data_IF_447829585457
#
_entry.id   IF_447829585457
#
_cell.length_a   1.000
_cell.length_b   1.000
_cell.length_c   1.000
_cell.angle_alpha   90.00
_cell.angle_beta   90.00
_cell.angle_gamma   90.00
#
_symmetry.space_group_name_H-M   'P 1'
#
loop_
_entity.id
_entity.type
_entity.pdbx_description
1 polymer ?
#
# COMPACT_ATOMS: atom_id res chain seq x y z
N UNK A 1 -6.00 4.82 1.61
CA UNK A 1 -5.32 3.45 2.67
C UNK A 1 -6.67 2.31 2.82
N UNK A 2 -7.40 1.00 2.73
CA UNK A 2 -7.73 0.38 3.20
C UNK A 2 -8.61 0.03 4.41
N UNK A 3 -9.75 0.17 4.77
CA UNK A 3 -10.41 0.16 6.05
C UNK A 3 -10.26 -0.67 6.57
N UNK A 4 -9.71 -1.82 6.97
CA UNK A 4 -9.82 -2.87 8.01
C UNK A 4 -8.46 -2.75 8.13
N UNK A 5 -7.50 -1.31 8.53
CA UNK A 5 -6.47 -1.12 9.15
C UNK A 5 -6.90 0.48 9.03
N UNK A 6 -6.48 0.91 10.33
CA UNK A 6 -6.41 2.25 10.57
C UNK A 6 -5.11 3.12 10.77
N UNK A 7 -4.89 4.02 10.31
CA UNK A 7 -3.54 4.88 10.25
C UNK A 7 -3.50 4.88 11.76
N UNK A 8 -1.87 5.10 11.94
CA UNK A 8 -1.61 4.79 13.91
C UNK A 8 -2.00 4.18 14.97
N UNK A 9 -2.86 3.08 14.21
CA UNK A 9 -3.21 2.27 14.92
C UNK A 9 -2.46 0.79 14.61
N UNK A 10 -0.93 0.61 15.11
CA UNK A 10 -0.44 -0.52 14.79
C UNK A 10 -0.90 -1.84 14.51
N UNK A 11 -1.71 -2.19 15.83
CA UNK A 11 -2.13 -3.46 15.89
C UNK A 11 -3.35 -3.40 14.73
N UNK A 12 -4.07 -3.20 14.37
CA UNK A 12 -5.34 -2.59 13.07
C UNK A 12 -4.23 -3.42 11.50
N UNK A 13 -2.99 -2.93 11.47
CA UNK A 13 -2.21 -2.57 10.49
C UNK A 13 -1.67 -4.24 10.60
N UNK A 14 -1.15 -4.71 11.63
CA UNK A 14 -0.20 -5.91 11.81
C UNK A 14 -0.71 -6.36 10.92
N UNK A 15 0.03 -7.03 9.85
CA UNK A 15 -0.46 -8.13 8.72
C UNK A 15 -1.47 -7.88 7.67
N UNK A 16 -2.18 -6.57 7.65
CA UNK A 16 -2.75 -5.90 6.93
C UNK A 16 -2.22 -5.20 6.36
N UNK A 17 -1.75 -3.77 6.44
CA UNK A 17 -0.95 -2.76 5.70
C UNK A 17 0.37 -3.34 5.16
N UNK A 18 0.50 -3.60 4.21
CA UNK A 18 0.27 -2.92 2.92
C UNK A 18 -0.41 -4.27 1.81
N UNK A 19 -0.85 -4.94 2.15
CA UNK A 19 -1.00 -6.24 1.56
C UNK A 19 -2.13 -5.87 0.04
N UNK A 20 -2.36 -6.41 -0.96
CA UNK A 20 -3.14 -6.74 -1.92
C UNK A 20 -3.39 -8.02 -2.35
N UNK A 21 -3.90 -8.93 -1.99
CA UNK A 21 -3.25 -10.06 -2.11
C UNK A 21 -4.87 -11.17 -1.73
N UNK A 22 -4.66 -12.10 -2.86
CA UNK A 22 -5.80 -13.13 -2.78
C UNK A 22 -5.31 -14.23 -3.37
N UNK A 23 -4.18 -14.51 -2.87
CA UNK A 23 -3.84 -16.12 -3.27
C UNK A 23 -3.18 -16.95 -2.21
N UNK A 24 -3.24 -17.99 -2.11
CA UNK A 24 -2.62 -19.00 -0.69
C UNK A 24 -1.72 -19.90 -1.33
N UNK A 25 -0.85 -18.80 -0.90
CA UNK A 25 0.70 -19.15 -1.05
C UNK A 25 1.85 -18.83 -0.15
N UNK A 26 2.88 -18.82 -0.19
CA UNK A 26 4.55 -18.09 0.49
C UNK A 26 3.98 -16.46 0.71
N UNK A 27 3.63 -16.24 -0.16
CA UNK A 27 3.01 -14.51 0.70
C UNK A 27 2.37 -14.07 1.54
N UNK A 28 1.49 -15.22 1.63
CA UNK A 28 0.85 -15.08 2.84
C UNK A 28 1.50 -15.34 4.20
N UNK A 29 2.50 -16.06 3.88
CA UNK A 29 3.31 -16.53 5.91
C UNK A 29 4.26 -15.50 5.82
N UNK A 30 5.20 -15.42 7.01
CA UNK A 30 5.97 -14.73 7.92
C UNK A 30 6.97 -14.45 6.92
N UNK A 31 7.81 -13.32 6.72
CA UNK A 31 8.97 -12.99 6.13
C UNK A 31 8.98 -13.42 4.66
N UNK A 32 7.55 -13.63 4.10
CA UNK A 32 7.90 -14.61 2.93
C UNK A 32 8.56 -15.74 2.50
N UNK A 33 8.35 -16.31 3.64
CA UNK A 33 9.24 -17.87 4.06
C UNK A 33 8.94 -19.30 4.57
N UNK A 34 9.01 -20.09 4.11
CA UNK A 34 9.15 -21.04 5.02
C UNK A 34 10.14 -22.54 5.11
N UNK A 35 10.47 -22.09 6.75
CA UNK A 35 12.24 -23.07 6.34
C UNK A 35 12.98 -22.63 5.83
N UNK A 36 13.40 -21.38 5.03
CA UNK A 36 14.00 -20.44 4.07
C UNK A 36 14.07 -20.78 2.94
N UNK A 37 13.00 -21.13 2.28
CA UNK A 37 12.29 -21.22 1.27
C UNK A 37 10.74 -20.14 0.69
N UNK A 38 11.32 -19.55 -0.41
CA UNK A 38 12.03 -19.51 -1.13
C UNK A 38 13.29 -19.11 -1.39
N UNK A 39 14.27 -19.53 -1.31
CA UNK A 39 15.83 -18.66 -1.26
C UNK A 39 15.81 -17.39 -1.37
N UNK A 40 15.04 -17.28 -2.72
CA UNK A 40 15.41 -15.76 -3.61
C UNK A 40 14.12 -14.81 -2.51
N UNK A 41 13.08 -15.23 -1.10
CA UNK A 41 13.19 -14.34 -0.03
C UNK A 41 14.17 -13.96 0.90
N UNK A 42 15.16 -14.95 0.55
CA UNK A 42 16.57 -14.55 1.40
C UNK A 42 17.39 -13.70 1.26
N UNK A 43 17.42 -13.29 -0.05
CA UNK A 43 18.56 -12.65 -0.64
C UNK A 43 18.27 -11.75 -1.60
N UNK A 44 19.20 -10.49 -1.65
CA UNK A 44 19.29 -9.14 -2.66
C UNK A 44 17.95 -8.43 -2.43
N UNK A 45 17.05 -8.72 -1.00
CA UNK A 45 16.40 -7.45 -0.56
C UNK A 45 16.92 -6.60 0.26
N UNK A 46 16.91 -6.46 1.44
CA UNK A 46 17.01 -4.84 2.15
C UNK A 46 18.49 -5.03 2.68
N UNK A 47 19.20 -4.77 2.40
CA UNK A 47 20.58 -4.64 2.60
C UNK A 47 20.97 -4.10 4.47
N UNK A 48 20.48 -3.70 4.69
CA UNK A 48 19.97 -3.32 6.00
C UNK A 48 19.81 -3.87 7.34
N UNK A 49 19.12 -5.39 6.66
CA UNK A 49 18.49 -6.36 7.15
C UNK A 49 19.08 -7.73 6.69
N UNK A 50 20.03 -7.47 6.50
CA UNK A 50 21.02 -8.94 6.02
C UNK A 50 20.42 -9.64 4.41
N UNK A 51 19.94 -8.64 3.34
CA UNK A 51 19.26 -8.78 2.46
C UNK A 51 18.38 -9.43 2.39
N UNK A 52 17.37 -9.56 3.66
CA UNK A 52 16.15 -10.74 3.72
C UNK A 52 15.30 -9.73 2.58
N UNK A 53 14.13 -10.63 2.09
CA UNK A 53 13.20 -9.38 1.40
C UNK A 53 12.04 -9.07 2.47
N UNK A 54 11.43 -9.58 3.46
CA UNK A 54 10.33 -9.39 4.38
C UNK A 54 10.55 -9.34 5.87
N UNK A 55 10.34 -8.77 6.53
CA UNK A 55 9.43 -8.54 7.31
C UNK A 55 8.55 -8.76 8.16
N UNK A 56 7.16 -8.64 7.18
CA UNK A 56 6.06 -8.66 7.35
C UNK A 56 5.61 -10.14 8.17
N UNK A 57 4.58 -10.06 9.36
CA UNK A 57 4.46 -10.96 9.84
C UNK A 57 3.31 -12.27 9.11
N UNK A 58 3.28 -11.99 8.11
CA UNK A 58 2.55 -12.51 7.14
C UNK A 58 1.01 -11.84 6.73
N UNK A 59 0.04 -12.02 5.90
CA UNK A 59 -1.29 -11.89 5.59
C UNK A 59 -2.22 -12.67 6.91
N UNK A 60 -2.80 -11.44 7.90
CA UNK A 60 -3.29 -11.42 8.97
C UNK A 60 -4.83 -12.32 8.23
N UNK A 61 -5.47 -11.95 7.54
CA UNK A 61 -6.34 -11.86 6.67
C UNK A 61 -6.35 -12.47 5.07
N UNK A 62 -5.56 -13.67 5.39
CA UNK A 62 -5.38 -14.17 3.90
C UNK A 62 -6.39 -15.43 3.28
N UNK A 63 -6.34 -15.28 1.76
CA UNK A 63 -7.19 -16.48 1.37
C UNK A 63 -6.89 -17.83 2.27
N UNK A 64 -5.83 -17.82 2.82
CA UNK A 64 -5.02 -19.54 2.99
C UNK A 64 -5.85 -19.57 4.93
N UNK A 65 -6.50 -18.78 5.67
CA UNK A 65 -7.05 -18.71 6.62
C UNK A 65 -7.83 -19.90 6.43
N UNK A 66 -7.87 -20.65 8.03
CA UNK A 66 -8.43 -22.17 7.71
C UNK A 66 -10.09 -21.51 8.12
N UNK A 67 -11.10 -22.94 7.86
CA UNK A 67 -12.32 -22.49 8.40
C UNK A 67 -12.73 -22.50 9.56
N UNK A 68 -13.66 -21.31 10.20
CA UNK A 68 -13.88 -21.25 11.89
C UNK A 68 -13.18 -19.85 12.21
N UNK A 69 -11.82 -19.66 11.38
CA UNK A 69 -11.35 -18.54 12.15
C UNK A 69 -11.75 -17.15 11.83
N UNK A 70 -11.79 -16.09 12.90
CA UNK A 70 -12.20 -14.65 12.40
C UNK A 70 -11.50 -13.97 11.11
N UNK A 71 -12.31 -13.86 10.03
CA UNK A 71 -11.90 -13.49 8.82
C UNK A 71 -13.60 -12.48 8.70
N UNK A 72 -13.25 -11.31 7.61
CA UNK A 72 -13.94 -10.59 7.45
C UNK A 72 -14.90 -10.91 6.40
N UNK A 73 -14.28 -11.82 5.36
CA UNK A 73 -15.32 -12.73 4.01
C UNK A 73 -14.56 -11.73 3.05
N UNK A 74 -15.77 -12.04 1.78
CA UNK A 74 -16.43 -13.46 1.44
C UNK A 74 -15.96 -14.50 1.40
N UNK A 75 -16.50 -15.48 1.13
CA UNK A 75 -16.02 -16.82 0.12
C UNK A 75 -16.01 -16.89 -1.10
N UNK A 76 -14.81 -17.05 -1.84
CA UNK A 76 -14.76 -17.48 -3.37
C UNK A 76 -15.89 -18.75 -3.22
N UNK A 77 -16.76 -18.61 -3.97
CA UNK A 77 -17.19 -19.86 -4.56
C UNK A 77 -16.87 -20.80 -5.42
N UNK A 78 -15.83 -20.95 -5.53
CA UNK A 78 -14.82 -21.78 -6.65
C UNK A 78 -14.58 -22.86 -6.03
N UNK A 79 -13.61 -22.24 -4.82
CA UNK A 79 -13.32 -23.67 -4.09
C UNK A 79 -13.50 -23.24 -2.25
N UNK A 80 -14.54 -22.60 -1.96
CA UNK A 80 -14.92 -22.12 -0.77
C UNK A 80 -13.65 -21.71 0.31
N UNK A 81 -12.98 -20.85 -0.29
CA UNK A 81 -11.22 -20.18 0.45
C UNK A 81 -12.22 -18.65 0.61
N UNK A 82 -11.64 -18.01 1.89
CA UNK A 82 -11.90 -16.70 1.44
C UNK A 82 -11.22 -16.08 0.97
N UNK A 83 -11.84 -14.57 0.47
CA UNK A 83 -11.54 -14.13 -0.40
C UNK A 83 -10.02 -13.31 0.85
N UNK A 84 -8.85 -12.60 0.14
CA UNK A 84 -7.81 -12.39 0.97
C UNK A 84 -7.69 -10.66 1.04
N UNK A 85 -8.14 -10.41 2.20
CA UNK A 85 -8.55 -8.75 2.63
C UNK A 85 -7.39 -8.70 3.30
N UNK A 86 -7.53 -6.97 3.59
CA UNK A 86 -5.81 -6.31 3.76
C UNK A 86 -6.26 -5.02 3.89
N UNK A 87 -5.46 -4.14 4.37
CA UNK A 87 -5.75 -2.64 4.25
C UNK A 87 -3.97 -1.84 2.84
N UNK A 88 -4.58 -1.85 1.81
CA UNK A 88 -3.60 -1.52 1.09
C UNK A 88 -3.58 0.22 1.02
N UNK A 89 -2.47 0.50 0.60
CA UNK A 89 -2.19 1.98 -0.20
C UNK A 89 -1.76 2.55 -1.01
N UNK A 90 -2.32 3.44 -1.28
CA UNK A 90 -2.36 4.58 -2.80
C UNK A 90 -1.88 6.26 -2.21
N UNK A 91 -0.97 6.12 -2.65
CA UNK A 91 0.00 7.58 -2.35
C UNK A 91 -0.45 8.52 -3.15
N UNK A 92 -1.88 9.03 -2.79
CA UNK A 92 -2.06 10.44 -4.16
C UNK A 92 -0.84 11.47 -4.11
N UNK A 93 -0.18 12.18 -3.22
CA UNK A 93 1.68 12.61 -3.30
C UNK A 93 2.16 11.68 -2.02
N UNK A 94 2.95 11.71 -1.64
CA UNK A 94 4.32 12.41 -0.86
C UNK A 94 5.02 13.34 -1.34
N UNK A 95 5.27 14.71 -0.67
CA UNK A 95 5.89 15.43 -0.87
C UNK A 95 7.61 15.93 -0.30
N UNK A 96 8.60 15.99 -1.76
CA UNK A 96 10.03 15.87 -1.10
C UNK A 96 10.65 16.60 -1.75
N UNK A 97 11.84 17.60 -1.45
CA UNK A 97 12.43 18.40 -1.52
C UNK A 97 13.71 17.84 -1.97
N UNK A 98 14.33 17.85 -2.93
CA UNK A 98 16.48 18.25 -3.07
C UNK A 98 16.52 19.06 -3.91
N UNK A 99 18.15 19.62 -3.97
CA UNK A 99 18.30 20.16 -4.24
C UNK A 99 18.97 20.61 -6.07
N UNK A 100 18.62 19.06 -6.67
CA UNK A 100 18.69 19.11 -8.06
C UNK A 100 17.28 19.58 -8.50
N UNK A 101 15.85 18.61 -8.45
CA UNK A 101 15.16 18.62 -8.74
C UNK A 101 14.11 20.34 -8.03
N UNK A 102 14.44 20.48 -7.19
CA UNK A 102 14.24 21.07 -6.61
C UNK A 102 12.50 20.64 -5.69
N UNK A 103 11.12 21.49 -5.09
CA UNK A 103 9.98 20.41 -4.92
C UNK A 103 9.70 19.26 -5.65
N UNK A 104 9.07 18.21 -5.08
CA UNK A 104 8.61 17.29 -6.19
C UNK A 104 7.73 16.06 -5.67
N UNK A 105 7.06 15.51 -5.52
CA UNK A 105 6.22 14.45 -4.69
C UNK A 105 6.09 12.71 -5.32
N UNK A 106 6.46 12.05 -4.84
CA UNK A 106 6.28 11.03 -4.79
C UNK A 106 4.82 10.58 -4.85
N UNK A 107 4.69 9.63 -6.17
CA UNK A 107 3.15 9.37 -6.30
C UNK A 107 3.28 7.30 -6.16
N UNK A 108 2.56 6.68 -5.47
CA UNK A 108 2.94 5.29 -5.34
C UNK A 108 1.74 4.49 -4.92
N UNK A 109 1.73 3.50 -5.03
CA UNK A 109 1.29 2.22 -4.23
C UNK A 109 2.31 1.54 -3.69
N UNK A 110 1.78 1.03 -2.68
CA UNK A 110 2.59 0.04 -1.66
C UNK A 110 1.72 -1.65 -1.75
N UNK A 111 2.68 -1.97 -1.54
CA UNK A 111 2.22 -3.63 -2.16
C UNK A 111 2.59 -4.67 -1.20
N UNK A 112 1.96 -5.23 -0.59
CA UNK A 112 2.76 -6.79 -0.50
C UNK A 112 1.83 -7.96 -0.62
N UNK A 113 2.24 -9.32 -0.74
CA UNK A 113 3.34 -9.34 -0.65
C UNK A 113 4.86 -9.13 -1.42
N UNK A 114 6.28 -8.86 -1.70
CA UNK A 114 6.89 -8.58 -2.59
C UNK A 114 7.49 -9.24 -3.63
N UNK A 115 8.23 -8.71 -4.80
CA UNK A 115 8.73 -9.26 -5.77
C UNK A 115 10.20 -9.59 -5.06
N UNK A 116 10.80 -10.17 -5.76
CA UNK A 116 12.46 -10.72 -5.46
C UNK A 116 13.01 -9.49 -5.76
N UNK A 117 13.96 -8.96 -4.88
CA UNK A 117 14.72 -7.20 -4.98
C UNK A 117 13.48 -6.35 -4.92
N UNK A 118 12.29 -6.53 -4.82
CA UNK A 118 11.53 -5.52 -5.15
C UNK A 118 11.22 -4.95 -6.47
N UNK A 119 11.59 -5.79 -7.26
CA UNK A 119 11.65 -5.62 -9.04
C UNK A 119 10.13 -5.71 -9.29
N UNK A 120 9.20 -4.69 -10.05
CA UNK A 120 7.95 -5.31 -10.54
C UNK A 120 8.48 -5.09 -11.91
N UNK A 121 7.32 -5.71 -12.36
CA UNK A 121 7.20 -5.36 -14.21
C UNK A 121 7.08 -4.28 -14.81
N UNK A 122 7.90 -3.35 -14.61
CA UNK A 122 8.10 -1.88 -14.98
C UNK A 122 8.01 -1.66 -16.95
N UNK A 123 7.98 -2.80 -16.91
CA UNK A 123 7.79 -2.70 -18.92
C UNK A 123 6.70 -1.53 -19.44
N UNK A 124 7.33 -1.16 -20.63
CA UNK A 124 6.64 0.10 -21.41
C UNK A 124 5.34 -0.14 -21.47
N UNK A 125 4.74 -1.63 -21.30
CA UNK A 125 3.29 -1.77 -21.20
C UNK A 125 2.50 -1.65 -20.06
N UNK A 126 3.34 -1.76 -18.59
CA UNK A 126 2.92 -1.33 -17.63
C UNK A 126 2.92 -0.26 -17.03
N UNK A 127 4.11 0.62 -17.24
CA UNK A 127 4.85 1.77 -16.74
C UNK A 127 4.62 2.76 -18.27
N UNK A 128 3.69 3.76 -17.82
CA UNK A 128 3.31 4.42 -18.67
C UNK A 128 3.78 5.94 -17.95
N UNK A 129 4.88 6.79 -18.15
CA UNK A 129 5.00 8.23 -18.22
C UNK A 129 4.82 9.35 -18.82
N UNK A 130 3.81 9.97 -18.58
CA UNK A 130 3.22 10.36 -19.34
C UNK A 130 4.48 12.17 -19.80
N UNK A 131 5.26 12.40 -19.33
CA UNK A 131 6.29 13.27 -19.38
C UNK A 131 7.74 12.85 -18.54
N UNK A 132 8.49 12.40 -19.24
CA UNK A 132 9.51 12.37 -18.56
C UNK A 132 10.35 13.45 -18.57
N UNK A 133 10.48 15.20 -19.13
CA UNK A 133 11.34 15.81 -18.65
C UNK A 133 10.81 16.35 -17.10
N UNK A 134 9.99 16.34 -16.37
CA UNK A 134 9.74 16.35 -15.06
C UNK A 134 9.10 15.09 -14.38
N UNK A 135 9.01 13.78 -14.60
CA UNK A 135 8.59 12.61 -13.90
C UNK A 135 9.91 11.58 -14.58
N UNK A 136 9.94 10.94 -13.56
CA UNK A 136 10.88 9.38 -13.68
C UNK A 136 10.85 8.45 -12.40
N UNK A 137 10.85 7.45 -12.79
CA UNK A 137 10.37 6.20 -12.16
C UNK A 137 11.47 6.31 -10.56
N UNK A 138 10.99 6.00 -9.58
CA UNK A 138 11.61 6.29 -8.01
C UNK A 138 12.49 5.54 -7.90
N UNK A 139 14.05 6.08 -7.14
CA UNK A 139 14.98 4.96 -7.18
C UNK A 139 14.72 4.36 -5.52
N UNK A 140 13.65 4.35 -4.42
CA UNK A 140 13.31 3.60 -3.46
C UNK A 140 12.41 2.94 -4.52
N UNK A 141 12.47 1.84 -4.16
CA UNK A 141 11.24 0.63 -4.70
C UNK A 141 10.59 0.06 -3.50
N UNK A 142 11.15 -0.07 -2.53
CA UNK A 142 10.60 -0.52 -0.98
C UNK A 142 11.57 -0.97 -0.01
N UNK A 143 11.06 -1.69 0.82
CA UNK A 143 11.99 -1.99 2.28
C UNK A 143 11.30 -3.26 2.85
N UNK A 144 12.08 -3.53 4.06
CA UNK A 144 11.51 -4.92 4.55
C UNK A 144 9.84 -5.05 4.97
N UNK A 145 9.21 -4.20 4.98
CA UNK A 145 7.76 -4.18 5.43
C UNK A 145 6.85 -3.03 4.01
N UNK A 146 7.35 -3.07 2.86
CA UNK A 146 7.06 -2.74 1.96
C UNK A 146 7.82 -3.26 0.40
N UNK A 147 6.69 -3.51 -0.56
CA UNK A 147 7.28 -3.07 -1.73
C UNK A 147 6.61 -1.47 -1.84
N UNK A 148 7.47 -0.91 -3.37
CA UNK A 148 6.70 0.41 -3.98
C UNK A 148 7.07 0.41 -5.24
N UNK A 149 5.80 0.55 -6.01
CA UNK A 149 6.21 0.85 -7.29
C UNK A 149 5.81 2.75 -7.35
N UNK A 150 6.38 3.52 -7.61
CA UNK A 150 6.62 5.07 -7.55
C UNK A 150 7.21 5.42 -8.42
N UNK A 151 6.46 6.94 -8.91
CA UNK A 151 7.11 7.53 -9.69
C UNK A 151 7.66 9.30 -9.43
N UNK A 152 8.35 9.78 -8.96
CA UNK A 152 8.46 11.12 -8.46
C UNK A 152 8.43 11.95 -9.74
N UNK A 153 7.54 13.07 -9.44
CA UNK A 153 7.72 13.84 -10.47
C UNK A 153 7.71 15.33 -10.25
N UNK A 154 8.19 16.07 -10.40
CA UNK A 154 8.36 17.95 -9.78
C UNK A 154 7.42 18.57 -9.93
N UNK A 155 7.08 18.94 -8.87
CA UNK A 155 5.85 20.20 -8.28
C UNK A 155 6.23 21.13 -9.16
N UNK A 156 5.15 22.38 -8.98
CA UNK A 156 4.90 23.41 -9.51
C UNK A 156 5.77 24.36 -7.99
N UNK A 157 6.80 25.24 -8.31
CA UNK A 157 7.48 25.51 -7.68
C UNK A 157 7.03 26.74 -6.81
N UNK A 158 6.26 27.08 -7.68
CA UNK A 158 5.60 28.68 -7.21
C UNK A 158 4.33 28.32 -5.76
N UNK A 159 3.67 27.00 -6.07
CA UNK A 159 2.87 26.82 -5.80
C UNK A 159 3.00 25.84 -3.83
N UNK A 160 4.14 26.54 -3.67
CA UNK A 160 4.32 26.43 -1.77
C UNK A 160 4.23 27.47 -1.18
N UNK A 161 4.11 27.25 0.29
CA UNK A 161 3.17 28.03 1.32
C UNK A 161 3.89 29.52 1.34
N UNK A 162 5.26 29.18 1.53
CA UNK A 162 5.55 30.62 1.30
C UNK A 162 6.35 31.27 0.29
N UNK A 163 5.87 31.10 -1.10
CA UNK A 163 6.46 31.70 -2.47
C UNK A 163 4.93 32.27 -2.94
N UNK A 164 3.75 31.67 -3.78
CA UNK A 164 3.05 32.79 -4.74
C UNK A 164 1.81 32.46 -3.74
N UNK A 165 1.56 31.40 -3.00
CA UNK A 165 0.21 31.51 -2.54
C UNK A 165 -0.62 30.36 -3.17
N UNK A 166 -0.32 29.55 -4.45
CA UNK A 166 -1.56 28.78 -4.83
C UNK A 166 -1.49 27.72 -4.69
N UNK A 167 -2.74 26.76 -5.37
CA UNK A 167 -3.11 25.58 -5.37
C UNK A 167 -2.67 25.10 -6.47
N UNK A 168 -2.11 23.52 -6.47
CA UNK A 168 -1.81 22.62 -7.78
C UNK A 168 -2.21 21.55 -7.24
N UNK A 169 -3.02 20.89 -8.18
CA UNK A 169 -4.20 19.85 -7.96
C UNK A 169 -3.44 18.19 -8.12
N UNK A 170 -3.53 17.61 -7.32
CA UNK A 170 -3.01 16.24 -7.50
C UNK A 170 -4.23 15.51 -7.56
N UNK A 171 -4.26 14.11 -7.65
CA UNK A 171 -5.17 13.21 -7.97
C UNK A 171 -4.74 11.84 -8.21
N UNK A 172 -5.37 10.95 -8.49
CA UNK A 172 -5.26 9.43 -8.96
C UNK A 172 -7.06 8.98 -9.19
N UNK A 173 -6.88 8.26 -10.18
CA UNK A 173 -7.59 7.53 -11.10
C UNK A 173 -8.04 6.02 -10.83
N UNK A 174 -8.26 5.09 -10.90
CA UNK A 174 -8.45 3.53 -10.40
C UNK A 174 -9.33 3.17 -10.74
N UNK A 175 -8.90 1.59 -11.43
CA UNK A 175 -9.80 0.49 -11.95
C UNK A 175 -9.35 -0.80 -10.89
N UNK A 176 -10.21 -0.96 -9.67
CA UNK A 176 -9.54 -2.07 -9.25
C UNK A 176 -9.53 -3.65 -9.66
N UNK A 177 -9.10 -4.44 -9.20
CA UNK A 177 -8.87 -5.78 -9.87
C UNK A 177 -7.77 -5.87 -10.28
N UNK A 178 -8.25 -7.00 -11.14
CA UNK A 178 -7.05 -7.75 -11.97
C UNK A 178 -7.37 -7.08 -13.59
N UNK A 179 -6.46 -8.07 -14.64
CA UNK A 179 -6.27 -8.04 -16.10
C UNK A 179 -6.72 -6.15 -16.16
N UNK A 180 -7.18 -5.80 -17.17
CA UNK A 180 -7.17 -4.45 -17.05
C UNK A 180 -7.51 -3.36 -16.46
N UNK A 181 -6.98 -3.64 -14.85
CA UNK A 181 -7.15 -2.67 -13.50
C UNK A 181 -5.79 -1.94 -14.01
N UNK A 182 -5.70 -1.11 -13.20
CA UNK A 182 -4.95 0.45 -13.49
C UNK A 182 -4.86 1.47 -12.50
N UNK A 183 -3.94 2.14 -12.40
CA UNK A 183 -4.00 3.44 -11.18
C UNK A 183 -3.08 4.18 -12.38
N UNK A 184 -3.87 5.40 -12.29
CA UNK A 184 -2.88 6.50 -12.94
C UNK A 184 -3.28 8.14 -12.11
N UNK A 185 -1.91 8.28 -11.95
CA UNK A 185 -1.57 9.31 -10.90
C UNK A 185 -2.08 11.10 -12.23
N UNK A 186 -2.28 11.88 -11.26
CA UNK A 186 -2.03 13.49 -11.74
C UNK A 186 -1.26 13.88 -11.18
N UNK A 187 -0.65 14.76 -11.39
CA UNK A 187 0.43 16.16 -10.84
C UNK A 187 0.18 17.43 -11.40
N UNK A 188 -0.06 18.56 -10.64
CA UNK A 188 -0.32 19.39 -11.31
C UNK A 188 -1.31 19.89 -12.27
N UNK A 189 -2.16 19.33 -11.60
CA UNK A 189 -3.26 19.15 -13.38
C UNK A 189 -3.53 18.09 -14.09
N UNK A 190 -2.09 17.43 -14.48
CA UNK A 190 -1.87 16.51 -15.57
C UNK A 190 -1.95 14.99 -15.26
N UNK A 191 -2.05 13.88 -16.18
CA UNK A 191 -1.79 12.98 -15.95
C UNK A 191 -0.23 12.92 -15.65
N UNK A 192 0.46 12.25 -14.59
CA UNK A 192 1.85 11.81 -14.42
C UNK A 192 2.57 10.82 -14.90
N UNK A 193 1.45 9.31 -14.28
CA UNK A 193 2.48 8.47 -14.93
C UNK A 193 1.26 7.52 -14.43
N UNK A 194 1.04 5.70 -15.35
CA UNK A 194 0.15 5.16 -14.69
C UNK A 194 0.96 3.85 -14.90
N UNK A 195 0.07 2.85 -13.93
CA UNK A 195 0.67 1.59 -13.60
C UNK A 195 -0.76 0.11 -13.97
N UNK A 196 -0.60 -0.33 -14.69
CA UNK A 196 -1.11 -1.68 -15.34
C UNK A 196 -1.32 -2.53 -13.96
N UNK A 197 -2.27 -3.54 -14.16
CA UNK A 197 -2.09 -4.63 -13.25
C UNK A 197 -1.34 -5.62 -13.29
N UNK A 198 -0.64 -5.77 -14.46
CA UNK A 198 0.31 -6.89 -15.02
C UNK A 198 1.44 -6.63 -14.35
N UNK A 199 2.12 -5.46 -14.33
CA UNK A 199 3.25 -4.58 -13.28
C UNK A 199 3.25 -5.13 -12.07
N UNK A 200 2.33 -5.41 -11.46
CA UNK A 200 1.93 -6.94 -10.42
C UNK A 200 2.00 -7.89 -10.67
N UNK A 201 2.05 -8.51 -11.70
CA UNK A 201 1.65 -10.16 -12.47
C UNK A 201 2.66 -10.67 -10.92
N UNK A 202 2.46 -12.38 -11.10
CA UNK A 202 3.39 -13.23 -10.42
C UNK A 202 4.51 -13.43 -10.79
N UNK A 203 5.66 -13.74 -9.41
CA UNK A 203 7.33 -13.55 -9.31
C UNK A 203 7.38 -15.22 -9.24
N UNK A 204 7.63 -15.95 -9.89
CA UNK A 204 7.92 -17.71 -9.69
C UNK A 204 9.01 -17.49 -8.64
N UNK A 205 10.23 -16.33 -8.97
CA UNK A 205 11.39 -16.57 -8.08
C UNK A 205 11.54 -16.49 -6.58
N UNK A 206 10.21 -15.90 -5.97
CA UNK A 206 10.03 -15.67 -4.18
C UNK A 206 8.27 -16.40 -4.33
N UNK A 207 7.97 -17.44 -5.48
CA UNK A 207 6.91 -17.95 -5.30
C UNK A 207 5.45 -17.82 -5.01
N UNK A 208 5.15 -16.13 -5.28
CA UNK A 208 4.32 -15.02 -5.11
C UNK A 208 3.34 -15.37 -6.37
N UNK A 209 1.53 -15.15 -5.94
CA UNK A 209 0.73 -14.84 -7.24
C UNK A 209 1.04 -13.17 -7.54
N UNK A 210 0.16 -12.87 -8.48
CA UNK A 210 -0.23 -11.42 -8.86
C UNK A 210 -1.12 -10.99 -7.65
N UNK A 211 -1.28 -9.42 -7.54
CA UNK A 211 -0.94 -8.75 -6.70
C UNK A 211 -2.31 -7.38 -7.66
N UNK A 212 -3.37 -8.00 -7.02
CA UNK A 212 -4.67 -7.68 -7.70
C UNK A 212 -4.37 -5.51 -7.57
N UNK A 213 -4.65 -4.78 -8.62
CA UNK A 213 -5.08 -3.06 -7.86
C UNK A 213 -6.02 -2.78 -6.55
N UNK A 214 -5.97 -2.36 -5.95
CA UNK A 214 -6.08 -2.27 -4.28
C UNK A 214 -7.70 -3.14 -4.56
N UNK A 215 -8.52 -3.73 -4.14
CA UNK A 215 -10.33 -3.72 -3.99
C UNK A 215 -10.80 -3.48 -3.13
N UNK A 216 -10.31 -3.37 -1.69
CA UNK A 216 -10.41 -2.98 -0.18
C UNK A 216 -11.45 -1.26 -0.52
N UNK A 217 -12.13 -1.31 0.88
CA UNK A 217 -13.60 0.00 0.20
C UNK A 217 -11.76 1.26 1.35
N UNK A 218 -11.57 1.75 0.47
CA UNK A 218 -10.50 2.74 1.24
C UNK A 218 -10.90 4.21 1.86
N UNK A 219 -10.00 4.97 2.55
CA UNK A 219 -10.59 6.05 3.14
C UNK A 219 -9.56 7.11 2.90
N UNK A 220 -9.69 8.34 2.51
CA UNK A 220 -8.60 9.66 2.58
C UNK A 220 -7.69 9.70 4.14
N UNK A 221 -6.27 10.30 3.48
CA UNK A 221 -5.91 10.29 4.78
C UNK A 221 -4.81 11.98 4.31
N UNK A 222 -5.17 13.15 4.64
CA UNK A 222 -4.59 14.00 4.63
C UNK A 222 -3.97 14.36 5.66
N UNK A 223 -2.35 14.63 5.48
CA UNK A 223 -1.14 15.10 7.27
C UNK A 223 -0.64 15.89 6.60
N UNK A 224 0.36 16.42 7.53
CA UNK A 224 1.44 17.17 7.59
C UNK A 224 2.13 16.87 8.77
N UNK A 225 3.31 16.06 8.60
CA UNK A 225 4.51 15.38 9.48
C UNK A 225 5.68 15.89 9.31
N UNK A 226 6.61 15.29 10.43
CA UNK A 226 8.08 15.89 10.47
C UNK A 226 9.05 14.36 11.40
N UNK A 227 9.46 14.21 10.01
CA UNK A 227 10.35 12.78 11.25
C UNK A 227 11.48 12.30 10.67
N UNK A 228 12.83 12.60 11.01
CA UNK A 228 13.95 12.16 10.34
C UNK A 228 14.06 10.63 9.88
N UNK A 229 12.80 9.90 9.95
CA UNK A 229 12.83 8.47 9.00
C UNK A 229 12.41 8.75 8.25
N UNK A 230 11.66 9.82 7.47
CA UNK A 230 11.68 10.20 6.12
C UNK A 230 12.47 10.88 5.54
N UNK A 231 13.37 12.05 6.12
CA UNK A 231 14.57 12.52 5.31
C UNK A 231 15.55 13.56 6.35
N UNK A 232 16.44 14.08 6.01
CA UNK A 232 17.06 15.25 6.90
C UNK A 232 16.46 15.91 7.05
N UNK A 233 16.26 16.37 8.73
CA UNK A 233 15.54 17.50 9.20
C UNK A 233 16.48 18.90 9.16
N UNK A 234 16.59 19.99 8.03
CA UNK A 234 17.04 21.30 8.47
C UNK A 234 16.02 22.62 9.44
N UNK A 235 16.74 21.85 10.68
CA UNK A 235 16.07 23.01 11.40
C UNK A 235 16.10 24.35 11.49
N UNK A 236 17.57 24.87 10.95
CA UNK A 236 18.02 26.34 11.32
C UNK A 236 17.22 26.68 9.94
N UNK A 237 16.51 26.27 8.78
CA UNK A 237 15.85 27.12 7.75
C UNK A 237 14.38 26.87 7.49
N UNK A 238 14.04 26.00 8.51
CA UNK A 238 12.92 25.45 8.58
C UNK A 238 12.18 26.49 9.40
N UNK A 239 10.66 27.28 8.35
CA UNK A 239 9.50 28.25 9.37
C UNK A 239 8.80 27.95 10.20
N UNK A 240 8.06 28.13 11.33
CA UNK A 240 7.19 27.27 12.20
C UNK A 240 6.68 28.44 12.40
N UNK A 241 4.94 28.36 12.75
CA UNK A 241 4.51 26.58 12.20
C UNK A 241 4.34 27.05 10.79
N UNK A 242 4.64 25.51 10.48
CA UNK A 242 3.95 25.49 9.19
C UNK A 242 2.62 24.92 8.56
N UNK A 243 2.19 25.10 7.67
CA UNK A 243 0.58 24.76 7.33
C UNK A 243 0.53 24.18 5.86
N UNK A 244 0.17 23.16 5.22
CA UNK A 244 -0.60 22.43 4.46
C UNK A 244 -1.84 22.66 4.11
N UNK A 245 -1.79 23.58 3.12
CA UNK A 245 -3.52 24.12 2.83
C UNK A 245 -4.07 23.44 1.66
N UNK A 246 -5.27 23.09 2.10
CA UNK A 246 -6.16 22.25 1.17
C UNK A 246 -7.12 23.45 0.61
N UNK A 247 -7.53 23.69 -0.46
CA UNK A 247 -8.81 24.32 -0.90
C UNK A 247 -10.24 23.17 -1.17
N UNK A 248 -9.91 22.27 -1.63
CA UNK A 248 -10.98 21.15 -2.07
C UNK A 248 -10.35 19.78 -1.90
N UNK A 249 -10.96 18.87 -1.39
CA UNK A 249 -10.74 17.53 -1.82
C UNK A 249 -12.43 16.93 -2.66
N UNK A 250 -12.16 16.34 -4.05
CA UNK A 250 -13.43 15.92 -4.24
C UNK A 250 -12.78 14.35 -5.00
N UNK A 251 -14.36 13.38 -4.27
CA UNK A 251 -13.87 12.51 -5.04
C UNK A 251 -15.18 12.06 -5.69
N UNK A 252 -14.95 11.16 -6.51
CA UNK A 252 -16.05 10.56 -7.99
C UNK A 252 -15.92 8.87 -7.83
N UNK A 253 -16.91 8.37 -8.52
CA UNK A 253 -17.23 7.37 -8.75
C UNK A 253 -18.09 7.24 -10.31
N UNK A 254 -17.79 6.46 -11.08
CA UNK A 254 -18.33 6.13 -12.13
C UNK A 254 -20.17 5.46 -11.79
N UNK A 255 -20.64 6.91 -12.67
CA UNK A 255 -22.06 6.07 -12.96
C UNK A 255 -22.80 5.35 -12.87
N UNK A 256 -21.86 3.94 -13.47
CA UNK A 256 -21.95 2.94 -13.84
C UNK A 256 -22.22 1.65 -12.98
N UNK A 257 -21.47 2.13 -11.98
CA UNK A 257 -20.21 1.04 -11.17
C UNK A 257 -19.84 1.97 -9.85
N UNK A 258 -21.51 2.47 -9.12
CA UNK A 258 -21.47 3.31 -7.63
C UNK A 258 -20.86 1.97 -6.99
N UNK A 259 -19.90 2.32 -5.93
CA UNK A 259 -19.51 1.35 -4.59
C UNK A 259 -19.21 2.07 -3.68
N UNK A 260 -20.10 2.98 -2.71
CA UNK A 260 -19.60 3.72 -1.76
C UNK A 260 -19.86 3.63 -0.08
N UNK A 261 -19.31 3.33 0.50
CA UNK A 261 -19.44 2.62 1.74
C UNK A 261 -18.46 2.12 2.41
N UNK A 262 -18.42 1.89 3.98
CA UNK A 262 -17.15 1.19 4.59
C UNK A 262 -17.31 -0.32 4.82
N UNK A 263 -18.79 -0.92 4.11
CA UNK A 263 -19.03 -1.94 4.08
C UNK A 263 -19.87 -2.49 3.48
N UNK A 264 -18.98 -2.94 2.12
CA UNK A 264 -19.47 -3.35 0.86
C UNK A 264 -19.90 -4.93 0.83
N UNK A 265 -21.26 -5.44 0.48
CA UNK A 265 -21.44 -6.76 0.19
C UNK A 265 -20.41 -7.83 -0.36
N UNK A 266 -19.49 -7.60 -1.09
CA UNK A 266 -18.66 -8.10 -1.76
C UNK A 266 -17.00 -7.88 -0.79
N UNK A 267 -16.74 -6.76 0.32
CA UNK A 267 -15.78 -6.20 0.56
C UNK A 267 -16.62 -5.80 2.05
N UNK A 268 -17.05 -6.80 3.30
CA UNK A 268 -17.47 -6.48 4.06
C UNK A 268 -16.40 -6.25 5.31
N UNK A 269 -16.27 -5.34 5.88
CA UNK A 269 -15.21 -5.10 7.47
C UNK A 269 -16.01 -4.65 8.71
N UNK A 270 -17.71 -4.27 8.39
CA UNK A 270 -18.04 -3.27 9.94
C UNK A 270 -17.80 -4.54 10.97
N UNK A 271 -18.31 -5.72 10.67
CA UNK A 271 -19.00 -6.84 11.62
C UNK A 271 -17.44 -7.34 12.08
N UNK A 272 -15.78 -6.89 11.34
CA UNK A 272 -15.07 -7.47 11.80
C UNK A 272 -13.98 -6.61 12.87
N UNK A 273 -14.72 -5.19 12.33
CA UNK A 273 -14.19 -3.75 13.02
C UNK A 273 -14.51 -3.47 14.34
N UNK A 274 -15.83 -4.10 14.29
CA UNK A 274 -16.43 -4.15 15.72
C UNK A 274 -16.27 -5.75 16.45
N UNK A 275 -15.97 -6.43 15.96
CA UNK A 275 -15.45 -7.41 16.55
C UNK A 275 -13.87 -7.16 17.40
N UNK A 276 -12.75 -6.45 16.83
CA UNK A 276 -12.19 -6.19 17.36
C UNK A 276 -11.75 -4.76 18.13
N UNK A 277 -12.73 -3.89 17.54
CA UNK A 277 -12.80 -2.49 17.82
C UNK A 277 -11.34 -1.60 19.13
N UNK A 278 -11.23 -2.69 19.85
CA UNK A 278 -9.51 -2.03 20.66
C UNK A 278 -8.42 -1.81 19.28
N UNK A 279 -8.24 -2.64 18.68
CA UNK A 279 -7.12 -2.49 17.56
C UNK A 279 -7.28 -1.38 16.87
N UNK A 280 -8.51 -0.75 16.99
CA UNK A 280 -9.31 0.02 15.96
C UNK A 280 -8.99 1.55 16.67
N UNK A 281 -8.96 1.22 18.37
CA UNK A 281 -9.74 2.68 18.90
C UNK A 281 -8.50 2.68 19.99
N UNK A 282 -7.40 2.06 20.17
CA UNK A 282 -6.07 2.31 20.96
C UNK A 282 -4.82 2.68 20.32
N UNK A 283 -4.19 3.22 20.21
CA UNK A 283 -3.15 3.85 19.63
C UNK A 283 -2.01 2.93 20.43
N UNK A 284 -1.78 2.74 21.28
CA UNK A 284 -0.91 2.14 22.14
C UNK A 284 -0.49 0.42 21.76
N UNK A 285 -1.71 -0.18 20.85
CA UNK A 285 -1.58 -1.58 20.36
C UNK A 285 -0.49 -1.15 19.52
N UNK A 286 0.59 -1.62 19.14
CA UNK A 286 1.23 -2.15 18.16
C UNK A 286 1.11 -3.11 17.26
N UNK A 287 1.28 -4.14 17.58
CA UNK A 287 0.89 -5.68 17.04
C UNK A 287 -0.53 -6.81 17.71
N UNK A 288 -0.34 -7.35 16.78
CA UNK A 288 -2.00 -8.30 17.07
C UNK A 288 -2.07 -9.26 18.02
N UNK A 289 -0.59 -9.65 18.25
CA UNK A 289 0.00 -10.88 19.21
C UNK A 289 0.27 -10.40 20.06
N UNK A 290 1.46 -9.24 20.30
CA UNK A 290 2.04 -9.26 21.37
C UNK A 290 1.53 -7.83 22.21
N UNK A 291 0.79 -6.95 21.36
CA UNK A 291 0.28 -6.14 22.41
C UNK A 291 -1.45 -6.06 22.68
N UNK A 292 -1.74 -6.93 21.47
CA UNK A 292 -3.44 -6.65 21.40
C UNK A 292 -3.87 -8.00 21.97
N UNK A 293 -2.71 -9.06 21.93
CA UNK A 293 -3.11 -10.63 22.59
C UNK A 293 -4.15 -11.27 22.11
N UNK A 294 -4.43 -11.25 20.47
CA UNK A 294 -5.28 -11.91 20.01
C UNK A 294 -4.29 -13.03 19.38
N UNK A 295 -5.51 -14.13 18.38
CA UNK A 295 -4.63 -15.21 17.92
C UNK A 295 -4.56 -14.58 16.93
N UNK A 296 -2.84 -15.25 16.12
CA UNK A 296 -3.04 -15.38 14.32
C UNK A 296 -3.60 -16.53 14.10
N UNK A 297 -4.59 -15.77 13.09
CA UNK A 297 -5.52 -16.85 12.13
C UNK A 297 -4.37 -18.16 11.73
N UNK A 298 -4.94 -19.21 11.72
CA UNK A 298 -4.30 -20.01 11.18
C UNK A 298 -4.71 -20.40 9.59
N UNK A 299 -3.07 -21.01 8.93
CA UNK A 299 -3.07 -21.06 7.69
C UNK A 299 -3.34 -22.42 7.20
N UNK A 300 -3.69 -22.65 6.46
CA UNK A 300 -3.44 -23.95 5.25
C UNK A 300 -2.66 -24.64 4.41
N UNK A 301 -1.75 -23.18 3.92
CA UNK A 301 -0.59 -23.21 3.10
C UNK A 301 0.77 -23.91 4.10
N UNK A 302 -0.01 -23.62 5.70
CA UNK A 302 1.40 -24.30 6.44
C UNK A 302 0.66 -25.61 7.14
N UNK A 303 -0.69 -25.87 6.85
CA UNK A 303 -0.76 -27.14 7.01
C UNK A 303 -1.87 -27.62 8.87
N UNK A 304 -1.91 -25.95 8.68
CA UNK A 304 -2.60 -25.74 10.31
C UNK A 304 -3.94 -25.98 10.40
N UNK A 305 -5.06 -26.78 9.55
CA UNK A 305 -5.73 -26.97 9.69
C UNK A 305 -5.72 -28.15 9.76
#
# INVERSE_FOLDING_TARGET
MGNLGRAAYGASLDGTWPYTYDSCDVGTVMNQTVKGQPHAATVDGDKSYNNVLSYMPGQRLSRCTCPGEAHPGPIHSSDNTFVGRAAPEIDMFEAQVDTETGGHVSQSGQWAPFNHAYEWFDTADNLIIYNSSISSENSYKGGVYQQATSVVSKTDQACYELEEACFSLYGFEYKPGFDDAYITWISAGAPSWTIKSAGMAADSKVEIGARPIPQEPMYLIVNLGISPNFGYIDFDHLTFPTTMSIDYIRVYQDPDNINYGCDPDDFPTAAYIKQFEEAYTNPNLTTWVDDYKQQWPKNSFLGEC
#
